data_IF_646328083023
#
_entry.id   IF_646328083023
#
_cell.length_a   1.000
_cell.length_b   1.000
_cell.length_c   1.000
_cell.angle_alpha   90.00
_cell.angle_beta   90.00
_cell.angle_gamma   90.00
#
_symmetry.space_group_name_H-M   'P 1'
#
loop_
_entity.id
_entity.type
_entity.pdbx_description
1 polymer ?
#
# COMPACT_ATOMS: atom_id res chain seq x y z
N UNK A 1 -54.22 35.28 28.17
CA UNK A 1 -53.95 33.88 29.02
C UNK A 1 -54.56 32.41 28.61
N UNK A 2 -53.48 31.89 28.02
CA UNK A 2 -52.57 31.13 28.14
C UNK A 2 -51.51 30.57 27.17
N UNK A 3 -49.92 30.82 27.57
CA UNK A 3 -48.93 30.02 26.54
C UNK A 3 -49.09 28.98 26.88
N UNK A 4 -48.84 28.04 25.20
CA UNK A 4 -48.35 26.76 25.60
C UNK A 4 -47.58 26.60 24.08
N UNK A 5 -46.37 26.62 24.47
CA UNK A 5 -44.92 26.21 24.26
C UNK A 5 -44.60 25.35 23.34
N UNK A 6 -43.68 26.10 22.83
CA UNK A 6 -42.70 24.93 21.77
C UNK A 6 -42.01 24.19 22.30
N UNK A 7 -42.33 22.87 21.57
CA UNK A 7 -41.56 21.43 21.98
C UNK A 7 -39.92 21.93 20.45
N UNK A 8 -39.36 21.41 21.07
CA UNK A 8 -37.78 21.28 19.76
C UNK A 8 -37.98 19.94 19.99
N UNK A 9 -37.74 19.36 18.36
CA UNK A 9 -37.36 18.21 18.11
C UNK A 9 -36.09 18.11 18.64
N UNK A 10 -35.71 17.30 19.90
CA UNK A 10 -34.79 16.61 20.57
C UNK A 10 -33.96 15.87 19.42
N UNK A 11 -33.30 16.52 18.50
CA UNK A 11 -31.74 15.56 17.60
C UNK A 11 -31.39 14.83 18.68
N UNK A 12 -31.54 13.45 18.85
CA UNK A 12 -30.82 12.61 19.52
C UNK A 12 -29.70 12.32 18.81
N UNK A 13 -28.50 13.45 19.06
CA UNK A 13 -27.05 13.37 18.77
C UNK A 13 -26.66 12.03 19.32
N UNK A 14 -26.92 11.20 19.13
CA UNK A 14 -26.56 9.64 19.50
C UNK A 14 -25.52 9.07 18.60
N UNK A 15 -24.27 9.25 18.78
CA UNK A 15 -23.25 9.16 18.19
C UNK A 15 -23.40 7.68 17.31
N UNK A 16 -23.19 8.12 16.24
CA UNK A 16 -23.30 7.25 14.88
C UNK A 16 -22.31 5.79 15.49
N UNK A 17 -23.20 4.33 15.33
CA UNK A 17 -22.45 3.30 15.61
C UNK A 17 -21.43 2.89 14.89
N UNK A 18 -20.43 2.85 15.90
CA UNK A 18 -19.06 3.44 15.21
C UNK A 18 -18.79 2.13 15.04
N UNK A 19 -19.54 0.99 14.56
CA UNK A 19 -18.61 -0.26 14.01
C UNK A 19 -17.83 -0.71 14.76
N UNK A 20 -17.99 -1.06 15.82
CA UNK A 20 -17.16 -1.44 16.50
C UNK A 20 -16.85 -2.76 17.23
N UNK A 21 -16.08 -3.61 17.25
CA UNK A 21 -15.51 -4.99 17.86
C UNK A 21 -17.02 -5.15 19.09
N UNK A 22 -16.48 -4.21 20.04
CA UNK A 22 -17.31 -4.10 21.14
C UNK A 22 -18.69 -4.80 20.91
N UNK A 23 -19.61 -4.29 19.67
CA UNK A 23 -21.13 -3.90 19.24
C UNK A 23 -21.24 -5.45 18.41
N UNK A 24 -20.42 -6.21 18.05
CA UNK A 24 -20.39 -7.54 17.53
C UNK A 24 -20.53 -7.86 15.97
N UNK A 25 -19.65 -6.39 15.20
CA UNK A 25 -19.69 -6.38 14.01
C UNK A 25 -17.94 -7.13 13.78
N UNK A 26 -18.20 -7.90 12.84
CA UNK A 26 -16.53 -8.19 12.63
C UNK A 26 -16.09 -7.20 12.00
N UNK A 27 -14.20 -7.21 12.24
CA UNK A 27 -13.62 -6.20 11.53
C UNK A 27 -12.92 -5.82 10.27
N UNK A 28 -13.40 -8.09 10.21
CA UNK A 28 -12.48 -8.25 9.09
C UNK A 28 -13.56 -8.46 8.00
N UNK A 29 -14.89 -7.83 7.93
CA UNK A 29 -15.62 -7.88 6.65
C UNK A 29 -16.09 -6.34 6.33
N UNK A 30 -15.47 -6.46 4.67
CA UNK A 30 -15.66 -5.36 4.33
C UNK A 30 -16.98 -4.40 4.07
N UNK A 31 -17.11 -3.00 4.75
CA UNK A 31 -17.97 -2.48 4.68
C UNK A 31 -17.87 -1.01 4.04
N UNK A 32 -18.21 -0.79 3.05
CA UNK A 32 -17.96 0.20 2.09
C UNK A 32 -17.90 1.76 2.59
N UNK A 33 -19.25 1.97 3.85
CA UNK A 33 -18.69 2.94 4.78
C UNK A 33 -17.71 3.38 5.55
N UNK A 34 -17.22 2.15 6.44
CA UNK A 34 -16.03 2.26 7.05
C UNK A 34 -14.93 1.00 6.32
N UNK A 35 -14.29 1.53 5.43
CA UNK A 35 -12.84 0.53 5.02
C UNK A 35 -11.92 0.65 5.82
N UNK A 36 -12.13 2.06 6.53
CA UNK A 36 -10.99 1.86 7.64
C UNK A 36 -10.09 0.81 8.57
N UNK A 37 -11.21 0.10 8.48
CA UNK A 37 -11.40 -0.63 9.80
C UNK A 37 -10.27 -2.23 9.39
N UNK A 38 -10.59 -2.73 7.78
CA UNK A 38 -10.11 -3.54 7.39
C UNK A 38 -8.93 -2.92 6.94
N UNK A 39 -8.63 -1.57 6.39
CA UNK A 39 -7.32 -1.35 5.53
C UNK A 39 -6.15 -1.29 6.74
N UNK A 40 -6.83 -1.02 8.35
CA UNK A 40 -5.81 -0.93 9.18
C UNK A 40 -5.18 -2.25 9.43
N UNK A 41 -6.19 -3.44 9.66
CA UNK A 41 -6.02 -5.29 9.53
C UNK A 41 -5.28 -5.16 8.49
N UNK A 42 -5.20 -5.30 7.13
CA UNK A 42 -4.46 -5.33 6.53
C UNK A 42 -2.73 -4.69 6.13
N UNK A 43 -2.46 -3.78 6.62
CA UNK A 43 -1.60 -2.59 6.81
C UNK A 43 -0.71 -3.39 8.14
N UNK A 44 -1.48 -3.95 9.29
CA UNK A 44 -0.76 -4.54 10.24
C UNK A 44 0.18 -6.00 9.95
N UNK A 45 -1.00 -6.32 9.07
CA UNK A 45 -0.31 -7.90 8.51
C UNK A 45 0.18 -7.96 7.64
N UNK A 46 0.44 -6.35 7.02
CA UNK A 46 1.39 -6.47 5.97
C UNK A 46 3.15 -6.07 6.62
N UNK A 47 2.86 -5.23 7.26
CA UNK A 47 4.01 -4.47 8.41
C UNK A 47 4.54 -5.70 9.03
N UNK A 48 4.04 -6.26 10.01
CA UNK A 48 4.46 -7.46 10.97
C UNK A 48 5.26 -8.35 9.70
N UNK A 49 4.40 -8.90 8.48
CA UNK A 49 5.16 -10.19 7.75
C UNK A 49 6.72 -9.59 7.46
N UNK A 50 6.63 -8.58 6.43
CA UNK A 50 7.49 -7.69 6.26
C UNK A 50 8.49 -7.49 7.59
N UNK A 51 8.37 -6.89 8.44
CA UNK A 51 9.15 -7.25 9.59
C UNK A 51 9.43 -8.84 10.20
N UNK A 52 9.11 -9.30 10.08
CA UNK A 52 9.32 -10.82 10.30
C UNK A 52 9.81 -11.40 9.30
N UNK A 53 10.15 -11.03 7.73
CA UNK A 53 10.90 -11.82 6.62
C UNK A 53 12.25 -11.01 7.09
N UNK A 54 11.90 -9.60 7.19
CA UNK A 54 12.88 -9.03 7.40
C UNK A 54 14.33 -9.57 8.45
N UNK A 55 13.85 -10.09 9.46
CA UNK A 55 14.35 -10.70 10.75
C UNK A 55 15.84 -12.12 10.01
N UNK A 56 15.00 -12.65 9.19
CA UNK A 56 16.06 -13.92 8.57
C UNK A 56 17.03 -13.30 7.74
N UNK A 57 16.52 -12.65 6.42
CA UNK A 57 17.00 -11.98 5.35
C UNK A 57 18.03 -10.84 5.83
N UNK A 58 17.88 -10.14 6.77
CA UNK A 58 19.15 -9.37 7.67
C UNK A 58 20.13 -9.95 7.70
N UNK A 59 20.16 -11.16 8.12
CA UNK A 59 21.04 -12.22 8.60
C UNK A 59 22.28 -12.47 7.27
N UNK A 60 21.64 -12.64 6.15
CA UNK A 60 22.07 -12.93 4.99
C UNK A 60 22.65 -11.60 4.31
N UNK A 61 22.36 -10.81 4.78
CA UNK A 61 23.43 -9.27 3.83
C UNK A 61 22.31 -8.63 3.43
N UNK A 62 20.55 -9.35 3.14
CA UNK A 62 20.17 -8.58 2.52
C UNK A 62 19.32 -7.17 2.48
N UNK A 63 19.54 -5.81 1.91
CA UNK A 63 18.81 -5.14 2.31
C UNK A 63 17.60 -5.03 2.54
N UNK A 64 16.88 -4.29 3.51
CA UNK A 64 15.09 -4.18 4.30
C UNK A 64 14.21 -4.18 3.08
N UNK A 65 14.54 -3.35 2.02
CA UNK A 65 13.49 -3.40 0.84
C UNK A 65 13.33 -4.52 -0.11
N UNK A 66 14.19 -5.60 0.01
CA UNK A 66 14.50 -6.67 -0.88
C UNK A 66 13.36 -8.08 -0.22
N UNK A 67 13.53 -7.83 1.42
CA UNK A 67 12.54 -8.32 2.40
C UNK A 67 10.86 -7.79 2.04
N UNK A 68 11.37 -6.71 1.75
CA UNK A 68 9.58 -5.91 1.72
C UNK A 68 9.32 -6.67 -0.01
N UNK A 69 9.89 -6.23 -0.66
CA UNK A 69 9.44 -6.70 -2.21
C UNK A 69 8.92 -8.06 -2.25
N UNK A 70 9.61 -8.98 -1.16
CA UNK A 70 9.50 -10.47 -0.91
C UNK A 70 8.32 -10.46 -0.28
N UNK A 71 7.87 -10.32 0.97
CA UNK A 71 7.10 -9.65 1.38
C UNK A 71 5.70 -9.91 0.44
N UNK A 72 5.51 -8.87 0.22
CA UNK A 72 4.54 -8.66 -1.03
C UNK A 72 4.08 -9.29 -2.13
N UNK A 73 4.97 -10.28 -2.87
CA UNK A 73 4.93 -11.26 -3.02
C UNK A 73 4.62 -12.71 -2.85
N UNK A 74 4.92 -12.68 -1.55
CA UNK A 74 4.33 -13.89 -0.69
C UNK A 74 3.14 -13.43 -0.16
N UNK A 75 2.51 -12.56 0.08
CA UNK A 75 0.96 -11.87 0.71
C UNK A 75 0.39 -11.67 -0.57
N UNK A 76 0.91 -11.76 -1.29
CA UNK A 76 -0.06 -11.78 -2.79
C UNK A 76 -0.37 -13.05 -3.55
N UNK A 77 -0.94 -13.07 -5.14
CA UNK A 77 -1.51 -13.72 -5.41
C UNK A 77 -0.45 -15.36 -5.49
N UNK A 78 1.12 -15.01 -5.51
CA UNK A 78 2.25 -15.89 -5.78
C UNK A 78 1.89 -17.09 -4.66
N UNK A 79 1.50 -16.30 -3.12
CA UNK A 79 0.94 -17.48 -2.56
C UNK A 79 0.24 -17.81 -1.07
N UNK A 80 0.23 -16.84 -0.37
CA UNK A 80 -0.96 -16.73 0.70
C UNK A 80 -2.13 -16.74 0.00
N UNK A 81 -2.84 -16.07 -1.01
CA UNK A 81 -3.69 -15.83 -1.60
C UNK A 81 -4.38 -16.86 -2.39
N UNK A 82 -3.81 -17.59 -2.84
CA UNK A 82 -4.12 -19.28 -3.32
C UNK A 82 -4.84 -19.76 -2.06
N UNK A 83 -4.81 -19.85 -0.61
CA UNK A 83 -5.29 -20.10 0.05
C UNK A 83 -6.93 -20.06 -0.24
N UNK A 84 -7.86 -21.05 0.24
CA UNK A 84 -9.39 -20.45 0.15
C UNK A 84 -9.73 -19.86 1.45
N UNK A 85 -10.13 -18.92 0.91
CA UNK A 85 -10.69 -17.97 2.14
C UNK A 85 -9.93 -16.71 2.70
N UNK A 86 -8.22 -16.85 2.32
CA UNK A 86 -7.43 -16.09 2.38
C UNK A 86 -7.07 -14.01 1.63
N UNK A 87 -7.49 -14.59 0.56
CA UNK A 87 -8.02 -13.26 -0.23
C UNK A 87 -9.28 -12.76 0.07
N UNK A 88 -10.34 -13.36 0.20
CA UNK A 88 -11.56 -13.26 0.54
C UNK A 88 -11.97 -12.07 1.87
N UNK A 89 -11.29 -12.54 2.96
CA UNK A 89 -11.15 -12.62 4.14
C UNK A 89 -10.59 -11.01 4.75
N UNK A 90 -8.93 -11.28 4.24
CA UNK A 90 -8.14 -10.00 4.22
C UNK A 90 -7.78 -9.27 3.04
N UNK A 91 -8.02 -9.73 1.65
CA UNK A 91 -8.02 -9.03 0.62
C UNK A 91 -8.53 -8.61 -0.35
N UNK A 92 -10.29 -8.27 -0.05
CA UNK A 92 -11.33 -8.69 -0.95
C UNK A 92 -10.96 -7.26 -2.13
N UNK A 93 -11.16 -7.76 -3.12
CA UNK A 93 -11.33 -6.75 -4.02
C UNK A 93 -11.54 -5.32 -4.07
N UNK A 94 -12.76 -5.09 -3.30
CA UNK A 94 -13.24 -3.75 -2.32
C UNK A 94 -12.45 -3.10 -2.38
N UNK A 95 -11.55 -3.81 -1.59
CA UNK A 95 -10.82 -2.85 -0.38
C UNK A 95 -9.36 -2.51 -1.31
N UNK A 96 -9.01 -3.09 -2.50
CA UNK A 96 -7.46 -2.70 -2.74
C UNK A 96 -7.23 -1.33 -3.56
N UNK A 97 -8.57 -0.64 -3.95
CA UNK A 97 -8.49 0.40 -4.35
C UNK A 97 -7.93 1.40 -2.97
N UNK A 98 -8.61 1.61 -2.11
CA UNK A 98 -7.86 1.85 -0.34
C UNK A 98 -6.68 1.50 -0.09
N UNK A 99 -6.42 0.91 -0.37
CA UNK A 99 -4.79 0.03 -0.04
C UNK A 99 -3.78 0.98 -0.97
N UNK A 100 -3.97 0.55 -2.61
CA UNK A 100 -3.62 1.04 -3.11
C UNK A 100 -3.40 2.64 -3.30
N UNK A 101 -4.27 3.30 -3.63
CA UNK A 101 -4.42 4.81 -2.84
C UNK A 101 -3.40 5.12 -1.96
N UNK A 102 -3.57 4.38 -0.54
CA UNK A 102 -2.48 4.74 0.10
C UNK A 102 -0.75 4.63 0.16
N UNK A 103 -0.49 3.51 -0.39
CA UNK A 103 0.31 2.66 -1.11
C UNK A 103 0.96 3.44 -1.91
N UNK A 104 0.73 4.28 -3.07
CA UNK A 104 1.00 5.48 -3.67
C UNK A 104 1.45 6.36 -3.57
N UNK A 105 0.62 7.12 -2.53
CA UNK A 105 0.99 8.00 -1.35
C UNK A 105 2.12 7.70 -0.89
N UNK A 106 2.57 6.84 -0.03
CA UNK A 106 3.55 6.31 0.88
C UNK A 106 5.14 6.02 -0.18
N UNK A 107 4.42 5.69 -1.42
CA UNK A 107 5.76 5.88 -2.35
C UNK A 107 6.18 7.17 -2.98
N UNK A 108 5.15 7.91 -3.38
CA UNK A 108 5.38 9.32 -3.91
C UNK A 108 6.49 9.97 -2.68
N UNK A 109 6.24 9.75 -1.17
CA UNK A 109 6.59 10.46 -0.10
C UNK A 109 8.06 9.53 0.23
N UNK A 110 8.27 8.07 -0.41
CA UNK A 110 9.23 7.83 -0.07
C UNK A 110 10.17 8.40 -1.32
N UNK A 111 10.08 8.39 -2.24
CA UNK A 111 10.87 9.10 -3.89
C UNK A 111 10.82 10.46 -3.36
N UNK A 112 10.42 11.20 -2.77
CA UNK A 112 10.48 12.83 -2.27
C UNK A 112 11.23 12.26 -1.30
N UNK A 113 11.26 11.59 -0.44
CA UNK A 113 12.27 11.88 0.71
C UNK A 113 13.70 11.38 -0.08
N UNK A 114 13.67 10.85 -1.14
CA UNK A 114 15.11 9.91 -1.73
C UNK A 114 15.34 11.29 -2.42
N UNK A 115 14.70 11.84 -3.00
CA UNK A 115 14.92 13.32 -3.86
C UNK A 115 15.55 14.07 -2.74
N UNK A 116 15.12 14.84 -1.27
CA UNK A 116 16.05 15.43 -0.32
C UNK A 116 17.22 14.87 -0.06
N UNK A 117 17.56 13.46 -0.25
CA UNK A 117 18.58 13.08 0.06
C UNK A 117 19.75 13.52 -0.93
N UNK A 118 19.50 13.47 -2.00
CA UNK A 118 20.24 13.70 -3.57
C UNK A 118 20.98 15.19 -3.31
N UNK A 119 22.41 14.97 -3.47
CA UNK A 119 23.17 16.21 -3.27
C UNK A 119 23.32 16.70 -4.70
N UNK A 120 22.29 17.55 -4.32
CA UNK A 120 21.86 18.81 -5.87
C UNK A 120 23.32 19.55 -6.51
N UNK A 121 24.63 20.20 -5.52
CA UNK A 121 25.63 20.58 -5.95
C UNK A 121 26.36 19.64 -6.59
N UNK A 122 26.79 18.23 -6.20
CA UNK A 122 27.28 17.21 -6.88
C UNK A 122 25.99 16.83 -8.02
N UNK A 123 24.85 16.70 -8.09
CA UNK A 123 24.68 16.86 -9.13
C UNK A 123 24.24 17.87 -10.53
N UNK A 124 24.74 18.68 -9.95
CA UNK A 124 24.38 19.83 -10.92
C UNK A 124 25.96 20.04 -11.90
N UNK A 125 26.78 19.94 -10.72
CA UNK A 125 28.25 19.75 -11.34
C UNK A 125 28.66 18.59 -12.29
N UNK A 126 27.84 17.73 -12.35
CA UNK A 126 28.01 16.60 -13.33
C UNK A 126 26.67 16.21 -13.79
N UNK A 127 25.96 17.06 -14.30
CA UNK A 127 24.62 16.39 -14.30
C UNK A 127 23.77 16.26 -16.09
N UNK A 128 25.32 16.43 -16.79
CA UNK A 128 25.66 15.58 -18.07
C UNK A 128 25.70 14.07 -17.65
N UNK A 129 26.59 13.66 -17.19
CA UNK A 129 26.96 12.30 -16.96
C UNK A 129 26.17 11.79 -16.24
N UNK A 130 25.37 12.41 -14.94
CA UNK A 130 24.19 12.08 -14.03
C UNK A 130 23.10 12.18 -15.16
N UNK A 131 22.46 12.19 -15.78
CA UNK A 131 21.82 12.39 -17.01
C UNK A 131 21.51 10.84 -17.89
N UNK A 132 22.77 11.28 -18.52
CA UNK A 132 23.48 10.27 -18.99
C UNK A 132 23.27 8.78 -18.86
N UNK A 133 23.81 8.31 -17.83
CA UNK A 133 24.00 7.33 -16.82
C UNK A 133 22.79 6.74 -17.01
N UNK A 134 21.75 7.83 -15.59
CA UNK A 134 20.45 7.92 -15.88
C UNK A 134 19.43 7.41 -17.13
N UNK A 135 19.42 8.36 -18.13
CA UNK A 135 19.01 7.80 -19.42
C UNK A 135 19.34 5.92 -19.64
N UNK A 136 20.50 6.30 -19.89
CA UNK A 136 21.68 4.63 -20.38
C UNK A 136 20.44 3.70 -19.65
N UNK A 137 20.73 3.54 -18.65
CA UNK A 137 20.19 2.67 -17.04
C UNK A 137 18.43 2.49 -17.72
N UNK A 138 18.22 3.16 -17.78
CA UNK A 138 16.97 2.99 -18.09
C UNK A 138 16.55 2.88 -19.66
N UNK A 139 16.89 3.02 -20.58
CA UNK A 139 16.54 3.06 -21.90
C UNK A 139 17.43 1.07 -22.18
N UNK A 140 18.35 1.20 -21.53
CA UNK A 140 19.06 -0.17 -21.88
C UNK A 140 18.26 -1.77 -21.33
N UNK A 141 17.77 -1.73 -20.27
CA UNK A 141 16.69 -2.76 -19.73
C UNK A 141 15.69 -2.33 -19.85
N UNK A 142 15.20 -1.64 -20.45
CA UNK A 142 13.24 -1.36 -21.86
C UNK A 142 13.42 -1.72 -22.75
N UNK A 143 14.31 -1.41 -23.44
CA UNK A 143 15.09 -1.55 -24.82
C UNK A 143 14.60 -2.91 -25.14
N UNK A 144 16.06 -3.85 -23.90
CA UNK A 144 16.15 -4.98 -24.24
C UNK A 144 14.50 -6.31 -24.31
N UNK A 145 13.82 -5.45 -22.97
CA UNK A 145 12.51 -5.89 -22.54
C UNK A 145 11.90 -5.83 -23.69
N UNK A 146 11.98 -4.56 -24.41
CA UNK A 146 11.16 -4.61 -25.75
C UNK A 146 11.45 -5.28 -27.51
N UNK A 147 12.70 -5.56 -27.09
CA UNK A 147 13.15 -6.71 -27.76
C UNK A 147 13.34 -7.75 -27.71
N UNK A 148 12.86 -8.46 -26.59
CA UNK A 148 12.53 -9.73 -26.13
C UNK A 148 10.92 -9.92 -25.95
N UNK A 149 10.47 -8.96 -25.68
CA UNK A 149 9.05 -9.12 -25.94
C UNK A 149 8.05 -9.46 -27.27
N UNK A 150 8.97 -8.67 -28.20
CA UNK A 150 8.63 -8.63 -30.09
C UNK A 150 9.16 -10.24 -30.24
N UNK A 151 10.28 -10.40 -29.86
CA UNK A 151 10.83 -11.96 -30.05
C UNK A 151 9.94 -13.07 -29.94
N UNK A 152 9.26 -12.64 -28.93
CA UNK A 152 8.13 -14.30 -28.17
C UNK A 152 7.04 -13.68 -28.66
N UNK A 153 6.88 -12.48 -29.45
CA UNK A 153 5.20 -12.36 -29.77
C UNK A 153 5.23 -12.63 -31.00
N UNK A 154 6.38 -12.73 -32.08
CA UNK A 154 6.18 -13.66 -33.24
C UNK A 154 6.81 -15.09 -33.41
N UNK A 155 6.86 -15.61 -32.20
CA UNK A 155 6.81 -17.10 -31.94
C UNK A 155 5.25 -17.96 -31.82
#
# INVERSE_FOLDING_TARGET
>A
MSSTTTAAAATATGAHPQGGIIEGLNPIHYNPKDPIALFIIQAFIIIFFCRLLQWPLSKFGQPRVIAEVIGGIVLGPSVMMRIPGFKENIFPTESMPVLTNVATIGLLLFLFLVGLEVDTRMFKSNWRVAVSVGLASMMLPFGLGVAVAWGLYEE
#
